data_IF_359281064958
#
_entry.id   IF_359281064958
#
_cell.length_a   1.000
_cell.length_b   1.000
_cell.length_c   1.000
_cell.angle_alpha   90.00
_cell.angle_beta   90.00
_cell.angle_gamma   90.00
#
_symmetry.space_group_name_H-M   'P 1'
#
loop_
_entity.id
_entity.type
_entity.pdbx_description
1 polymer ?
#
# COMPACT_ATOMS: atom_id res chain seq x y z
N UNK A 1 -33.08 2.51 24.03
CA UNK A 1 -32.74 1.96 22.86
C UNK A 1 -33.29 2.54 21.47
N UNK A 2 -33.36 3.91 20.80
CA UNK A 2 -34.14 3.80 19.76
C UNK A 2 -33.41 3.41 18.35
N UNK A 3 -32.25 3.56 18.54
CA UNK A 3 -30.67 2.75 17.54
C UNK A 3 -31.37 1.18 16.82
N UNK A 4 -31.47 0.24 18.64
CA UNK A 4 -31.92 -0.90 17.79
C UNK A 4 -33.17 -1.16 17.36
N UNK A 5 -34.59 -0.71 17.92
CA UNK A 5 -35.39 -0.39 17.44
C UNK A 5 -35.75 0.04 15.66
N UNK A 6 -35.20 0.81 15.48
CA UNK A 6 -34.76 1.40 13.86
C UNK A 6 -34.11 0.57 13.21
N UNK A 7 -33.68 -0.11 13.94
CA UNK A 7 -32.79 -0.77 12.64
C UNK A 7 -33.39 -2.36 11.98
N UNK A 8 -34.12 -3.01 13.62
CA UNK A 8 -35.17 -4.08 13.38
C UNK A 8 -36.25 -3.92 12.32
N UNK A 9 -36.92 -2.60 12.71
CA UNK A 9 -38.34 -2.26 11.94
C UNK A 9 -37.62 -1.74 10.54
N UNK A 10 -36.28 -1.50 10.33
CA UNK A 10 -35.55 -1.24 8.60
C UNK A 10 -35.33 -2.38 8.15
N UNK A 11 -35.21 -3.78 9.00
CA UNK A 11 -34.48 -5.01 8.39
C UNK A 11 -33.20 -5.21 8.31
N UNK A 12 -32.64 -3.84 9.06
CA UNK A 12 -31.14 -3.95 9.25
C UNK A 12 -30.81 -5.05 10.73
N UNK A 13 -29.56 -4.98 10.71
CA UNK A 13 -28.79 -5.65 11.99
C UNK A 13 -28.45 -4.02 12.98
N UNK A 14 -27.98 -4.63 14.00
CA UNK A 14 -27.82 -4.23 15.07
C UNK A 14 -26.41 -4.41 15.68
N UNK A 15 -24.96 -3.84 15.86
CA UNK A 15 -23.84 -4.11 16.77
C UNK A 15 -23.62 -3.45 17.74
N UNK A 16 -23.29 -3.48 19.10
CA UNK A 16 -22.87 -2.55 19.63
C UNK A 16 -20.60 -3.21 20.14
N UNK A 17 -20.43 -2.36 19.31
CA UNK A 17 -18.84 -2.42 19.33
C UNK A 17 -18.12 -1.91 20.51
N UNK A 18 -17.47 -2.50 21.32
CA UNK A 18 -16.73 -1.61 22.26
C UNK A 18 -15.62 -0.80 21.11
N UNK A 19 -15.68 0.76 21.00
CA UNK A 19 -14.75 1.68 20.42
C UNK A 19 -13.31 1.76 21.59
N UNK A 20 -13.51 1.39 22.59
CA UNK A 20 -12.06 1.23 23.12
C UNK A 20 -11.49 -0.14 22.66
N UNK A 21 -11.70 -1.20 22.18
CA UNK A 21 -11.44 -1.96 21.99
C UNK A 21 -10.39 -1.89 20.69
N UNK A 22 -8.83 -1.63 21.57
CA UNK A 22 -7.84 -1.37 20.28
C UNK A 22 -7.92 -2.65 19.43
N UNK A 23 -7.79 -2.46 18.05
CA UNK A 23 -7.31 -2.76 16.65
C UNK A 23 -5.73 -3.22 17.30
N UNK A 24 -5.56 -4.24 17.68
CA UNK A 24 -4.18 -4.90 18.10
C UNK A 24 -4.03 -5.03 16.56
N UNK A 25 -3.35 -4.53 15.38
CA UNK A 25 -2.34 -5.05 14.71
C UNK A 25 -1.58 -6.38 14.42
N UNK A 26 -2.02 -7.93 14.04
CA UNK A 26 -1.41 -8.89 13.92
C UNK A 26 -0.10 -7.99 13.29
N UNK A 27 1.14 -8.73 14.76
CA UNK A 27 2.28 -8.28 13.80
C UNK A 27 2.94 -9.48 12.97
N UNK A 28 2.86 -9.32 11.90
CA UNK A 28 3.09 -10.52 11.09
C UNK A 28 4.81 -10.57 10.84
N UNK A 29 5.01 -12.03 10.77
CA UNK A 29 6.35 -12.13 10.07
C UNK A 29 7.18 -11.14 9.23
N UNK A 30 6.65 -11.39 8.37
CA UNK A 30 6.65 -10.45 7.42
C UNK A 30 6.92 -8.82 6.99
N UNK A 31 6.51 -8.45 8.14
CA UNK A 31 6.85 -6.62 8.32
C UNK A 31 7.59 -5.95 8.28
N UNK A 32 9.01 -6.51 9.12
CA UNK A 32 10.05 -6.07 9.23
C UNK A 32 10.80 -6.02 7.53
N UNK A 33 10.47 -7.01 6.49
CA UNK A 33 10.82 -7.25 5.42
C UNK A 33 10.30 -6.30 3.91
N UNK A 34 8.92 -6.19 4.22
CA UNK A 34 8.35 -5.83 3.48
C UNK A 34 8.51 -3.66 3.43
N UNK A 35 9.02 -3.64 5.28
CA UNK A 35 9.21 -2.35 5.49
C UNK A 35 10.59 -2.14 4.72
N UNK A 36 11.43 -2.66 5.38
CA UNK A 36 13.17 -3.07 4.49
C UNK A 36 12.93 -2.92 2.90
N UNK A 37 12.18 -3.15 2.18
CA UNK A 37 12.09 -3.12 0.68
C UNK A 37 11.14 -1.87 0.37
N UNK A 38 10.15 -1.75 1.47
CA UNK A 38 9.43 0.11 0.73
C UNK A 38 10.66 0.91 1.20
N UNK A 39 11.32 0.97 1.97
CA UNK A 39 13.26 2.11 1.60
C UNK A 39 14.11 1.50 0.73
N UNK A 40 13.77 0.31 -0.16
CA UNK A 40 14.90 0.21 -1.31
C UNK A 40 13.92 0.81 -2.69
N UNK A 41 12.36 0.71 -2.09
CA UNK A 41 12.03 1.22 -3.21
C UNK A 41 12.53 3.07 -3.91
N UNK A 42 13.32 3.26 -2.24
CA UNK A 42 13.10 4.75 -2.59
C UNK A 42 14.65 5.25 -3.46
N UNK A 43 15.38 3.90 -3.37
CA UNK A 43 16.61 4.01 -4.40
C UNK A 43 16.15 3.72 -6.00
N UNK A 44 15.42 3.30 -6.87
CA UNK A 44 14.71 2.89 -7.71
C UNK A 44 13.83 4.56 -8.46
N UNK A 45 13.79 5.46 -7.59
CA UNK A 45 12.90 6.47 -8.06
C UNK A 45 14.27 7.20 -8.79
N UNK A 46 13.36 8.28 -10.16
CA UNK A 46 14.35 9.66 -10.73
C UNK A 46 13.37 10.44 -10.66
N UNK A 47 13.81 10.76 -10.09
CA UNK A 47 13.06 12.91 -10.10
C UNK A 47 13.44 13.61 -10.80
N UNK A 48 12.46 13.85 -12.16
CA UNK A 48 12.75 14.58 -13.17
C UNK A 48 11.47 15.79 -13.46
N UNK A 49 11.74 16.70 -14.02
CA UNK A 49 10.97 18.03 -14.58
C UNK A 49 11.72 18.92 -13.00
N UNK A 50 11.08 20.04 -13.21
CA UNK A 50 10.44 20.86 -12.09
C UNK A 50 9.73 20.50 -11.27
N UNK A 51 9.34 19.37 -10.81
CA UNK A 51 8.74 19.13 -10.13
C UNK A 51 9.31 17.59 -9.47
N UNK A 52 10.28 17.24 -9.87
CA UNK A 52 10.95 15.83 -9.54
C UNK A 52 11.39 15.89 -7.98
N UNK A 53 12.51 16.89 -7.57
CA UNK A 53 12.90 17.20 -6.42
C UNK A 53 11.61 17.41 -5.21
N UNK A 54 11.07 18.17 -5.26
CA UNK A 54 10.00 18.60 -4.37
C UNK A 54 9.47 16.76 -4.25
N UNK A 55 8.73 16.36 -5.39
CA UNK A 55 7.84 15.15 -5.17
C UNK A 55 8.97 13.98 -4.11
N UNK A 56 10.26 13.90 -4.37
CA UNK A 56 11.14 12.66 -4.29
C UNK A 56 10.63 13.33 -2.15
N UNK A 57 11.46 14.61 -2.11
CA UNK A 57 11.23 14.95 -0.86
C UNK A 57 10.25 15.26 0.19
N UNK A 58 8.73 15.21 -0.53
CA UNK A 58 7.30 14.78 0.11
C UNK A 58 7.11 13.16 -0.05
N UNK A 59 7.60 12.34 -0.83
CA UNK A 59 7.92 10.89 -0.53
C UNK A 59 8.73 10.49 1.04
N UNK A 60 9.74 11.08 0.85
CA UNK A 60 10.82 10.61 2.02
C UNK A 60 10.31 11.37 3.27
N UNK A 61 9.47 12.46 2.84
CA UNK A 61 8.69 12.75 4.74
C UNK A 61 7.55 11.57 4.81
N UNK A 62 6.79 11.50 3.76
CA UNK A 62 5.80 10.20 4.17
C UNK A 62 6.41 8.92 4.40
N UNK A 63 7.68 8.87 3.95
CA UNK A 63 7.86 7.32 4.34
C UNK A 63 8.66 7.48 5.85
N UNK A 64 9.06 8.78 6.27
CA UNK A 64 9.75 9.06 7.66
C UNK A 64 8.33 8.85 8.60
N UNK A 65 7.53 9.76 8.27
CA UNK A 65 5.99 9.92 9.02
C UNK A 65 5.72 8.41 9.26
N UNK A 66 5.53 7.42 8.15
CA UNK A 66 4.85 6.15 8.51
C UNK A 66 5.99 5.09 9.46
N UNK A 67 7.07 5.26 9.04
CA UNK A 67 8.50 4.50 9.58
C UNK A 67 8.09 5.16 11.73
N UNK A 68 7.87 6.22 11.30
CA UNK A 68 7.74 6.68 12.97
C UNK A 68 6.69 6.35 13.61
N UNK A 69 5.70 5.98 12.88
CA UNK A 69 4.32 5.42 13.66
C UNK A 69 4.73 4.00 14.63
N UNK A 70 3.87 3.49 15.42
CA UNK A 70 4.34 2.89 16.58
C UNK A 70 3.93 1.86 15.39
N UNK A 71 5.02 0.36 15.41
CA UNK A 71 4.93 -0.97 14.47
C UNK A 71 3.72 -1.23 14.79
N UNK A 72 2.69 -1.30 15.92
CA UNK A 72 1.38 -2.05 15.82
C UNK A 72 0.79 -1.14 15.23
N UNK A 73 0.64 -0.12 14.52
CA UNK A 73 -0.43 0.77 13.63
C UNK A 73 -0.32 0.57 12.16
N UNK A 74 0.73 -0.80 12.22
CA UNK A 74 1.18 -1.13 10.55
C UNK A 74 1.51 -0.19 9.17
N UNK A 75 1.41 0.96 9.82
CA UNK A 75 1.56 2.02 8.33
C UNK A 75 2.71 1.71 7.73
N UNK A 76 3.96 1.82 8.03
CA UNK A 76 4.61 1.16 7.09
C UNK A 76 5.17 -0.09 6.34
N UNK A 77 4.14 -0.98 6.78
CA UNK A 77 3.70 -2.07 5.75
C UNK A 77 2.97 -1.69 4.84
N UNK A 78 1.88 -0.91 5.23
CA UNK A 78 0.92 0.02 4.07
C UNK A 78 1.53 0.79 3.37
N UNK A 79 2.39 1.35 3.58
CA UNK A 79 3.45 2.49 2.64
C UNK A 79 4.21 1.43 1.84
N UNK A 80 4.67 0.45 2.55
CA UNK A 80 5.28 -0.76 1.23
C UNK A 80 4.05 -0.96 0.15
N UNK A 81 3.17 -1.26 0.64
CA UNK A 81 2.31 -1.89 -0.41
C UNK A 81 1.80 -1.10 -1.37
N UNK A 82 1.67 0.26 -0.63
CA UNK A 82 0.73 1.05 -1.75
C UNK A 82 2.28 1.16 -2.65
N UNK A 83 3.60 1.60 -2.56
CA UNK A 83 4.38 2.13 -3.35
C UNK A 83 4.81 1.02 -4.10
N UNK A 84 4.47 -0.79 -4.09
CA UNK A 84 4.31 -1.76 -4.57
C UNK A 84 3.04 -1.77 -5.95
N UNK A 85 2.16 -1.15 -5.44
CA UNK A 85 0.75 -1.04 -6.58
C UNK A 85 0.79 0.03 -7.81
N UNK A 86 0.68 -0.76 -8.63
CA UNK A 86 0.14 0.02 -9.87
C UNK A 86 -0.26 1.30 -9.98
N UNK A 87 -1.43 2.13 -8.93
CA UNK A 87 -1.60 2.99 -8.66
C UNK A 87 -0.70 4.05 -8.38
N UNK A 88 -0.18 3.69 -7.16
CA UNK A 88 1.25 4.35 -6.92
C UNK A 88 2.00 4.74 -7.92
N UNK A 89 2.03 3.94 -8.94
CA UNK A 89 3.18 4.48 -10.23
C UNK A 89 2.64 5.02 -11.04
N UNK A 90 1.50 4.94 -11.23
CA UNK A 90 0.24 5.83 -12.04
C UNK A 90 0.57 7.34 -11.74
N UNK A 91 0.55 7.67 -10.53
CA UNK A 91 0.59 8.59 -9.76
C UNK A 91 2.03 9.50 -9.90
N UNK A 92 3.06 8.80 -9.91
CA UNK A 92 4.20 8.85 -10.10
C UNK A 92 5.23 9.39 -11.77
N UNK A 93 4.05 9.46 -12.83
CA UNK A 93 4.49 9.22 -13.57
C UNK A 93 5.02 11.24 -14.08
N UNK A 94 4.33 11.56 -13.42
CA UNK A 94 4.83 13.43 -14.10
C UNK A 94 5.78 13.64 -13.15
N UNK A 95 6.61 12.77 -12.03
CA UNK A 95 7.61 13.48 -11.59
C UNK A 95 8.82 12.23 -11.79
N UNK A 96 8.72 11.04 -11.83
CA UNK A 96 9.31 9.65 -11.54
C UNK A 96 9.28 9.39 -13.07
N UNK A 97 11.16 9.62 -13.96
CA UNK A 97 11.22 9.15 -14.69
C UNK A 97 10.82 7.67 -15.44
N UNK A 98 10.77 6.98 -14.39
CA UNK A 98 10.89 5.08 -14.65
C UNK A 98 9.39 5.36 -14.97
N UNK A 99 8.45 5.71 -13.75
CA UNK A 99 6.76 5.17 -13.90
C UNK A 99 6.51 5.92 -15.20
N UNK A 100 6.84 7.25 -15.51
CA UNK A 100 6.58 7.90 -17.04
C UNK A 100 7.03 7.37 -18.03
N UNK A 101 8.10 6.45 -18.14
CA UNK A 101 8.62 5.24 -18.95
C UNK A 101 8.08 4.36 -19.44
N UNK A 102 7.70 3.77 -17.70
CA UNK A 102 6.57 2.23 -18.17
C UNK A 102 5.34 2.62 -18.62
N UNK A 103 4.53 4.15 -18.63
CA UNK A 103 3.29 4.35 -18.73
C UNK A 103 3.58 4.93 -20.24
N UNK A 104 5.19 5.29 -20.97
CA UNK A 104 4.58 5.51 -22.13
C UNK A 104 4.62 7.20 -22.47
N UNK A 105 4.75 7.73 -21.33
CA UNK A 105 4.49 9.15 -21.12
C UNK A 105 5.70 9.88 -21.80
N UNK A 106 6.52 9.41 -21.42
CA UNK A 106 8.02 9.87 -21.84
C UNK A 106 8.69 8.57 -22.30
N UNK A 107 9.85 9.40 -23.68
CA UNK A 107 11.08 8.25 -23.91
C UNK A 107 12.24 9.23 -23.74
N UNK A 108 13.22 8.47 -24.14
CA UNK A 108 14.61 8.61 -23.04
C UNK A 108 15.03 9.77 -23.86
N UNK A 109 14.57 9.87 -24.98
CA UNK A 109 15.25 11.02 -26.24
C UNK A 109 14.39 12.38 -25.60
N UNK A 110 13.54 12.54 -25.29
CA UNK A 110 12.37 13.29 -24.79
C UNK A 110 13.31 14.37 -23.37
N UNK A 111 13.90 13.47 -22.78
CA UNK A 111 14.47 13.83 -21.30
C UNK A 111 15.77 14.99 -21.70
N UNK A 112 15.13 16.04 -21.25
CA UNK A 112 16.55 17.50 -21.42
C UNK A 112 17.19 17.26 -20.76
N UNK A 113 18.40 17.75 -20.73
CA UNK A 113 19.41 17.23 -19.75
C UNK A 113 19.21 18.29 -18.92
N UNK A 114 19.12 19.56 -18.63
CA UNK A 114 18.22 20.26 -17.62
C UNK A 114 17.49 19.72 -16.67
N UNK A 115 16.43 18.76 -16.83
CA UNK A 115 15.53 18.13 -15.55
C UNK A 115 16.07 16.91 -15.47
N UNK A 116 17.38 16.08 -15.40
CA UNK A 116 17.51 15.07 -14.97
C UNK A 116 18.40 15.66 -13.64
N UNK A 117 18.47 14.42 -12.79
CA UNK A 117 19.18 14.73 -11.65
C UNK A 117 20.48 14.56 -11.76
N UNK A 118 21.65 15.61 -11.01
CA UNK A 118 23.18 16.20 -11.07
C UNK A 118 23.79 14.84 -11.39
N UNK A 119 23.35 13.43 -11.19
CA UNK A 119 24.40 11.74 -11.56
C UNK A 119 24.10 11.84 -12.65
N UNK A 120 22.90 12.17 -13.71
CA UNK A 120 22.71 11.76 -14.85
C UNK A 120 22.83 13.01 -15.73
N UNK A 121 23.36 14.14 -15.19
CA UNK A 121 23.23 15.31 -16.50
C UNK A 121 24.59 14.96 -17.56
N UNK A 122 25.90 13.83 -16.97
CA UNK A 122 27.23 13.35 -17.72
C UNK A 122 26.56 12.63 -18.87
N UNK A 123 25.74 11.58 -18.43
CA UNK A 123 25.06 10.58 -19.27
C UNK A 123 24.40 11.25 -20.70
N UNK A 124 24.98 10.41 -21.66
CA UNK A 124 24.63 10.18 -23.11
C UNK A 124 23.29 9.66 -22.88
N UNK A 125 22.29 9.68 -24.38
CA UNK A 125 20.89 9.21 -24.30
C UNK A 125 21.10 7.77 -23.95
N UNK A 126 21.79 6.70 -24.54
CA UNK A 126 21.73 5.13 -24.77
C UNK A 126 22.22 4.88 -23.12
N UNK A 127 23.00 6.02 -22.31
CA UNK A 127 23.26 5.49 -20.67
C UNK A 127 21.90 5.88 -20.00
N UNK A 128 21.67 6.90 -20.28
CA UNK A 128 20.20 7.12 -19.70
C UNK A 128 19.11 6.65 -19.68
N UNK A 129 19.14 6.16 -20.93
CA UNK A 129 17.89 4.89 -21.07
C UNK A 129 18.63 3.34 -20.36
N UNK A 130 19.91 2.97 -20.63
CA UNK A 130 20.39 1.97 -20.01
C UNK A 130 20.28 2.48 -18.29
N UNK A 131 20.27 3.26 -17.59
CA UNK A 131 20.42 3.54 -16.39
C UNK A 131 18.71 3.86 -15.76
N UNK A 132 17.86 4.04 -16.36
CA UNK A 132 16.26 3.87 -16.49
C UNK A 132 15.68 3.00 -16.29
N UNK A 133 16.17 1.98 -17.27
CA UNK A 133 15.54 0.71 -17.57
C UNK A 133 16.31 -0.21 -16.27
N UNK A 134 17.46 0.51 -16.00
CA UNK A 134 18.08 -0.82 -14.87
C UNK A 134 16.99 -0.44 -13.09
N UNK A 135 17.14 0.63 -13.56
CA UNK A 135 16.14 1.56 -11.76
C UNK A 135 14.42 0.72 -12.06
N UNK A 136 14.28 0.35 -13.74
CA UNK A 136 12.61 -0.20 -13.54
C UNK A 136 12.70 -1.73 -13.58
N UNK A 137 14.04 -2.30 -13.98
CA UNK A 137 14.33 -3.68 -13.41
C UNK A 137 14.28 -4.08 -12.02
N UNK A 138 15.46 -3.01 -11.13
CA UNK A 138 15.51 -3.49 -10.06
C UNK A 138 14.11 -3.09 -9.13
N UNK A 139 13.05 -2.17 -9.23
CA UNK A 139 11.98 -1.98 -8.62
C UNK A 139 11.01 -3.25 -8.91
N UNK A 140 10.64 -3.78 -10.57
CA UNK A 140 10.14 -4.75 -10.56
C UNK A 140 10.28 -5.92 -9.57
N UNK A 141 11.43 -6.44 -9.08
CA UNK A 141 12.26 -7.27 -8.44
C UNK A 141 11.72 -6.88 -6.94
N UNK A 142 11.86 -5.68 -6.48
CA UNK A 142 11.63 -5.10 -5.17
C UNK A 142 9.91 -5.33 -5.18
N UNK A 143 9.20 -4.74 -5.96
CA UNK A 143 7.85 -4.72 -5.87
C UNK A 143 7.08 -6.43 -5.90
N UNK A 144 7.74 -6.68 -6.54
CA UNK A 144 7.40 -8.59 -6.60
C UNK A 144 7.47 -9.45 -5.46
N UNK A 145 8.36 -8.71 -4.74
CA UNK A 145 8.42 -9.34 -3.36
C UNK A 145 8.13 -8.95 -2.13
N UNK A 146 7.61 -7.74 -2.12
CA UNK A 146 6.46 -6.70 -1.25
C UNK A 146 5.44 -7.54 -1.60
N UNK A 147 5.18 -7.69 -2.86
CA UNK A 147 3.53 -8.66 -2.91
C UNK A 147 3.59 -9.94 -2.65
N UNK A 148 4.62 -10.64 -2.91
CA UNK A 148 4.21 -12.02 -2.46
C UNK A 148 4.13 -11.85 -1.09
N UNK A 149 5.06 -11.11 -0.01
CA UNK A 149 5.23 -11.05 1.38
C UNK A 149 4.18 -10.81 1.58
N UNK A 150 3.32 -10.12 1.15
CA UNK A 150 1.85 -9.41 1.53
C UNK A 150 1.01 -10.20 1.62
N UNK A 151 0.64 -11.55 0.35
CA UNK A 151 -0.23 -12.44 0.04
C UNK A 151 0.21 -13.05 1.66
N UNK A 152 1.36 -13.57 1.39
CA UNK A 152 1.89 -14.45 2.90
C UNK A 152 1.43 -13.23 4.06
N UNK A 153 1.68 -12.52 4.69
CA UNK A 153 1.57 -11.59 5.62
C UNK A 153 -0.36 -11.78 5.58
N UNK A 154 -1.40 -11.75 4.23
CA UNK A 154 -2.41 -11.87 4.49
C UNK A 154 -3.52 -12.86 5.02
N UNK A 155 -2.64 -14.23 4.42
CA UNK A 155 -2.76 -15.37 4.90
C UNK A 155 -2.74 -15.76 6.78
N UNK A 156 -1.63 -15.33 7.45
CA UNK A 156 -0.93 -15.53 8.70
C UNK A 156 -2.13 -14.17 9.59
N UNK A 157 -1.98 -13.12 9.41
CA UNK A 157 -3.17 -12.54 9.70
C UNK A 157 -4.47 -12.74 9.75
N UNK A 158 -5.10 -13.09 8.56
CA UNK A 158 -6.21 -13.97 8.90
C UNK A 158 -6.21 -15.36 9.78
N UNK A 159 -5.35 -16.00 9.79
CA UNK A 159 -5.06 -17.09 10.62
C UNK A 159 -5.15 -16.70 12.12
N UNK A 160 -4.18 -15.99 12.29
CA UNK A 160 -4.31 -15.35 13.53
C UNK A 160 -5.46 -15.07 14.38
N UNK A 161 -6.25 -13.79 13.36
CA UNK A 161 -7.80 -13.24 13.53
C UNK A 161 -8.44 -14.26 13.86
N UNK A 162 -8.61 -15.60 13.27
CA UNK A 162 -9.60 -16.62 13.68
C UNK A 162 -8.87 -17.59 14.63
N UNK A 163 -7.65 -17.99 15.02
CA UNK A 163 -7.36 -18.18 16.40
C UNK A 163 -7.86 -17.71 17.65
N UNK A 164 -7.78 -16.05 17.68
CA UNK A 164 -8.24 -15.12 18.93
C UNK A 164 -9.64 -14.83 18.69
N UNK A 165 -10.50 -14.62 17.50
CA UNK A 165 -11.71 -15.30 17.86
C UNK A 165 -12.02 -16.84 18.07
N UNK A 166 -11.52 -17.42 18.17
CA UNK A 166 -11.97 -18.60 18.60
C UNK A 166 -12.10 -18.93 20.31
N UNK A 167 -10.65 -17.89 20.85
CA UNK A 167 -10.99 -17.55 22.32
C UNK A 167 -11.39 -16.95 23.16
N UNK A 168 -12.64 -16.31 22.39
CA UNK A 168 -13.52 -15.61 22.51
C UNK A 168 -13.14 -14.02 22.59
N UNK A 169 -11.81 -13.40 21.98
CA UNK A 169 -11.64 -12.55 21.37
C UNK A 169 -12.95 -11.46 21.19
N UNK A 170 -12.92 -10.31 21.62
CA UNK A 170 -13.84 -9.46 21.26
C UNK A 170 -13.91 -9.15 19.96
N UNK A 171 -15.55 -9.20 19.13
CA UNK A 171 -15.68 -8.78 17.78
C UNK A 171 -15.23 -7.28 16.79
N UNK A 172 -14.33 -7.52 16.38
CA UNK A 172 -14.19 -6.28 15.18
C UNK A 172 -15.05 -5.17 14.70
N UNK A 173 -14.87 -4.23 14.84
CA UNK A 173 -15.77 -3.68 14.00
C UNK A 173 -16.22 -3.99 11.78
N UNK A 174 -15.19 -4.34 11.38
CA UNK A 174 -14.94 -5.10 10.21
C UNK A 174 -15.63 -6.20 10.27
N UNK A 175 -15.29 -7.40 11.24
CA UNK A 175 -16.01 -8.50 11.53
C UNK A 175 -17.48 -8.26 11.57
N UNK A 176 -18.21 -7.15 12.38
CA UNK A 176 -19.83 -7.02 13.24
C UNK A 176 -20.24 -6.64 11.32
N UNK A 177 -19.66 -5.53 10.68
CA UNK A 177 -20.22 -5.28 9.16
C UNK A 177 -19.93 -6.33 8.36
N UNK A 178 -18.78 -7.22 8.13
CA UNK A 178 -19.13 -8.19 7.19
C UNK A 178 -20.03 -9.28 7.65
N UNK A 179 -19.98 -9.40 8.70
CA UNK A 179 -21.39 -10.69 9.39
C UNK A 179 -22.90 -9.41 8.97
N UNK A 180 -22.71 -8.64 9.23
CA UNK A 180 -24.13 -8.24 9.21
C UNK A 180 -24.44 -8.05 7.56
N UNK A 181 -23.84 -7.50 6.34
CA UNK A 181 -23.64 -7.54 5.60
C UNK A 181 -23.54 -8.99 4.55
N UNK A 182 -23.28 -10.14 4.96
CA UNK A 182 -23.40 -11.30 4.69
C UNK A 182 -24.76 -12.08 4.89
N UNK A 183 -25.30 -11.90 6.30
CA UNK A 183 -26.68 -12.04 7.13
C UNK A 183 -27.70 -11.47 6.09
N UNK A 184 -27.73 -10.03 6.04
CA UNK A 184 -28.38 -8.98 4.73
C UNK A 184 -28.39 -9.74 3.69
N UNK A 185 -27.37 -10.03 3.30
CA UNK A 185 -27.35 -10.58 1.65
C UNK A 185 -27.80 -11.80 1.45
N UNK A 186 -27.39 -12.95 2.21
CA UNK A 186 -28.00 -14.18 2.76
C UNK A 186 -29.34 -14.19 2.30
N UNK A 187 -30.54 -13.03 3.37
CA UNK A 187 -31.82 -13.30 3.53
C UNK A 187 -32.38 -12.86 1.89
N UNK A 188 -31.58 -12.31 1.06
CA UNK A 188 -31.66 -11.57 -0.37
C UNK A 188 -31.20 -13.13 -1.07
N UNK A 189 -31.13 -14.24 -1.34
CA UNK A 189 -30.59 -15.16 -1.96
C UNK A 189 -28.92 -15.14 -2.28
N UNK A 190 -28.21 -14.31 -1.82
CA UNK A 190 -26.74 -14.21 -2.31
C UNK A 190 -26.34 -15.37 -1.57
N UNK A 191 -25.49 -16.41 -2.17
CA UNK A 191 -24.77 -17.30 -1.35
C UNK A 191 -23.00 -17.26 -1.89
N UNK A 192 -22.56 -17.11 -0.84
CA UNK A 192 -21.25 -16.77 -0.34
C UNK A 192 -20.27 -18.27 -0.24
N UNK A 193 -19.13 -18.43 -1.03
CA UNK A 193 -18.35 -19.18 -1.53
C UNK A 193 -17.12 -18.74 -0.41
#
# INVERSE_FOLDING_TARGET
MQWQAGAQLGGGDYANIDQAARVVSISAPQDAEIQRLSMDLNKTYIGYGSSGKKALARQEAADRAAFAAPAAAGVAVQRGMAKASAQYAQSAQEWDAVSAMESGKLSADELKTEELPDDMKGMDAKQREAYIKKKADERKTIQAKIQRLNEERRKYVAQKEKEEAAKGGAETLGQAVIKSVRTQAAKKGFKFK
#
